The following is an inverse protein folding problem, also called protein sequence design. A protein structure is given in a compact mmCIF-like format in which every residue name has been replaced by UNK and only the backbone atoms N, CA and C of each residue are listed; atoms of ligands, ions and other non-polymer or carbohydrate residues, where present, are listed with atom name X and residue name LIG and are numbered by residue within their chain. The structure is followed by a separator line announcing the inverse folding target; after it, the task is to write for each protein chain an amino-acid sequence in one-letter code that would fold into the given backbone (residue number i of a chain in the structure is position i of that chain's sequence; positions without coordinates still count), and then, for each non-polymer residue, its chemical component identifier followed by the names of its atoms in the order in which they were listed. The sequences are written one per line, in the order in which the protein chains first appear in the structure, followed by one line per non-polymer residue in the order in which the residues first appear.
data_IF_250993912134
#
_entry.id   IF_250993912134
#
_cell.length_a   1.000
_cell.length_b   1.000
_cell.length_c   1.000
_cell.angle_alpha   90.00
_cell.angle_beta   90.00
_cell.angle_gamma   90.00
#
_symmetry.space_group_name_H-M   'P 1'
#
loop_
_entity.id
_entity.type
_entity.pdbx_description
1 polymer ?
#
# COMPACT_ATOMS: atom_id res chain seq x y z
N UNK A 1 21.38 -3.02 18.71
CA UNK A 1 22.03 -1.85 19.51
C UNK A 1 21.38 -0.52 18.97
N UNK A 2 21.41 -0.10 17.62
CA UNK A 2 20.51 1.03 16.85
C UNK A 2 19.69 0.99 16.94
N UNK A 3 18.37 -0.04 16.96
CA UNK A 3 17.11 0.30 17.28
C UNK A 3 16.97 0.46 18.72
N UNK A 4 17.06 0.55 19.53
CA UNK A 4 17.21 0.09 20.78
C UNK A 4 17.28 2.03 21.69
N UNK A 5 18.34 2.81 21.00
CA UNK A 5 18.40 3.89 21.05
C UNK A 5 17.53 5.18 20.07
N UNK A 6 17.16 4.35 19.47
CA UNK A 6 16.66 5.44 18.43
C UNK A 6 14.31 5.29 18.57
N UNK A 7 14.16 3.69 19.69
CA UNK A 7 12.85 4.02 19.77
C UNK A 7 13.30 3.64 21.18
N UNK A 8 13.87 4.21 22.36
CA UNK A 8 14.06 4.71 23.27
C UNK A 8 12.92 5.27 24.50
N UNK A 9 12.38 6.48 23.64
CA UNK A 9 11.27 7.07 24.11
C UNK A 9 10.46 6.53 23.94
N UNK A 10 10.08 5.78 22.99
CA UNK A 10 8.78 4.92 22.48
C UNK A 10 8.27 4.07 23.25
N UNK A 11 9.34 3.15 23.57
CA UNK A 11 8.82 1.84 24.44
C UNK A 11 8.59 3.09 25.91
N UNK A 12 9.01 3.71 26.69
CA UNK A 12 8.75 4.05 27.95
C UNK A 12 6.87 4.96 28.42
N UNK A 13 6.47 5.21 26.79
CA UNK A 13 5.46 5.80 26.76
C UNK A 13 4.12 5.06 26.36
N UNK A 14 2.67 4.52 27.16
CA UNK A 14 1.98 3.74 26.79
C UNK A 14 1.52 3.85 25.55
N UNK A 15 1.50 5.13 25.03
CA UNK A 15 1.09 5.17 23.59
C UNK A 15 2.41 4.64 22.59
N UNK A 16 3.47 4.21 22.88
CA UNK A 16 4.35 3.37 21.98
C UNK A 16 4.43 1.70 22.36
N UNK A 17 4.25 1.47 23.70
CA UNK A 17 3.67 0.14 23.76
C UNK A 17 2.37 -0.64 22.93
N UNK A 18 1.31 0.59 22.88
CA UNK A 18 0.35 0.36 21.59
C UNK A 18 0.89 0.77 20.65
N UNK A 19 1.45 1.24 20.08
CA UNK A 19 2.08 1.50 18.30
C UNK A 19 2.46 0.63 18.38
N UNK A 20 3.04 -0.42 19.11
CA UNK A 20 4.32 -1.51 19.00
C UNK A 20 2.94 -2.85 19.31
N UNK A 21 2.40 -2.84 19.75
CA UNK A 21 1.56 -4.23 19.60
C UNK A 21 0.53 -4.22 18.61
N UNK A 22 0.17 -3.29 18.09
CA UNK A 22 -0.69 -2.67 16.92
C UNK A 22 0.08 -3.43 15.40
N UNK A 23 1.03 -2.95 15.74
CA UNK A 23 2.21 -3.35 14.53
C UNK A 23 2.81 -4.41 14.41
N UNK A 24 3.04 -5.22 15.86
CA UNK A 24 3.72 -6.32 15.85
C UNK A 24 2.21 -7.96 15.42
N UNK A 25 0.70 -7.30 16.17
CA UNK A 25 -0.43 -8.01 15.48
C UNK A 25 -0.04 -8.29 14.39
N UNK A 26 -0.35 -6.70 13.41
CA UNK A 26 -0.83 -6.64 11.87
C UNK A 26 0.53 -7.32 11.05
N UNK A 27 1.70 -7.46 11.79
CA UNK A 27 3.01 -8.18 11.01
C UNK A 27 2.73 -9.67 11.03
N UNK A 28 1.80 -9.98 12.41
CA UNK A 28 1.77 -11.07 12.67
C UNK A 28 0.56 -11.90 11.90
N UNK A 29 -0.33 -11.49 11.69
CA UNK A 29 -1.57 -11.48 10.77
C UNK A 29 -0.58 -12.11 9.22
N UNK A 30 -0.54 -10.97 8.66
CA UNK A 30 0.45 -10.55 7.41
C UNK A 30 1.05 -12.28 7.80
N UNK A 31 1.87 -12.47 8.31
CA UNK A 31 3.12 -13.84 8.35
C UNK A 31 2.34 -14.72 8.48
N UNK A 32 0.98 -14.93 8.82
CA UNK A 32 0.12 -16.15 9.58
C UNK A 32 -0.01 -16.49 7.54
N UNK A 33 -1.17 -15.22 7.06
CA UNK A 33 -1.63 -15.30 5.89
C UNK A 33 -0.28 -15.71 5.04
N UNK A 34 1.06 -15.25 4.42
CA UNK A 34 1.80 -15.49 3.84
C UNK A 34 2.09 -17.11 4.03
N UNK A 35 2.49 -17.49 5.08
CA UNK A 35 2.62 -19.07 5.47
C UNK A 35 1.30 -19.97 5.33
N UNK A 36 0.33 -19.56 5.64
CA UNK A 36 -1.19 -20.03 5.37
C UNK A 36 -0.85 -20.38 3.47
N UNK A 37 -0.88 -19.03 2.80
CA UNK A 37 -1.17 -19.60 1.56
C UNK A 37 0.28 -20.21 0.97
N UNK A 38 1.50 -19.87 1.47
CA UNK A 38 2.58 -21.08 0.93
C UNK A 38 2.38 -22.27 1.51
N UNK A 39 1.33 -23.07 2.07
CA UNK A 39 1.11 -24.30 2.51
C UNK A 39 -0.21 -24.81 1.94
N UNK A 40 -0.40 -23.99 1.07
CA UNK A 40 -2.01 -24.26 0.31
C UNK A 40 -3.19 -24.20 0.87
N UNK A 41 -2.56 -24.40 2.40
CA UNK A 41 -4.34 -24.19 3.40
C UNK A 41 -5.15 -23.09 2.71
N UNK A 42 -6.37 -23.08 2.85
CA UNK A 42 -7.27 -22.30 2.09
C UNK A 42 -7.65 -22.06 3.55
N UNK A 43 -7.16 -20.48 3.49
CA UNK A 43 -7.44 -19.52 4.56
C UNK A 43 -9.11 -19.36 4.67
N UNK A 44 -9.69 -18.93 3.78
CA UNK A 44 -11.26 -19.22 4.32
C UNK A 44 -11.96 -20.09 4.12
N UNK A 45 -11.21 -21.42 4.38
CA UNK A 45 -12.19 -22.54 4.62
C UNK A 45 -11.80 -22.75 5.75
N UNK A 46 -10.58 -22.46 6.34
CA UNK A 46 -10.08 -22.33 8.06
C UNK A 46 -11.08 -21.82 9.44
N UNK A 47 -10.75 -20.02 8.04
CA UNK A 47 -11.88 -19.41 8.90
C UNK A 47 -13.51 -19.68 8.82
N UNK A 48 -13.90 -20.13 8.07
CA UNK A 48 -15.52 -20.04 7.60
C UNK A 48 -15.73 -22.05 8.45
N UNK A 49 -14.76 -22.67 8.38
CA UNK A 49 -14.95 -23.78 9.61
C UNK A 49 -15.13 -23.28 10.88
N UNK A 50 -13.69 -22.43 11.52
CA UNK A 50 -14.31 -21.83 12.52
C UNK A 50 -15.25 -21.31 13.29
N UNK A 51 -15.90 -20.23 12.15
CA UNK A 51 -17.34 -19.55 12.40
C UNK A 51 -18.52 -20.75 12.25
N UNK A 52 -18.29 -21.81 11.76
CA UNK A 52 -19.83 -22.78 11.32
C UNK A 52 -20.45 -22.21 10.26
N UNK A 53 -20.21 -21.46 9.13
CA UNK A 53 -20.56 -20.92 8.50
C UNK A 53 -20.50 -21.68 7.14
N UNK A 54 -19.58 -23.46 7.06
CA UNK A 54 -19.33 -24.20 6.17
C UNK A 54 -20.73 -24.54 5.37
N UNK A 55 -21.85 -24.05 5.25
CA UNK A 55 -23.11 -24.69 4.53
C UNK A 55 -23.27 -23.65 3.63
N UNK A 56 -22.31 -22.04 4.00
CA UNK A 56 -22.61 -21.31 2.79
C UNK A 56 -21.56 -20.79 1.39
N UNK A 57 -20.44 -21.95 1.94
CA UNK A 57 -19.42 -21.95 1.19
C UNK A 57 -19.26 -23.09 0.31
N UNK A 58 -20.44 -24.38 0.49
CA UNK A 58 -20.07 -25.43 -0.29
C UNK A 58 -21.75 -25.57 -1.02
N UNK A 59 -22.51 -24.35 -0.68
CA UNK A 59 -24.00 -24.48 -1.29
C UNK A 59 -24.65 -23.22 -1.60
N UNK A 60 -23.62 -21.76 -1.91
CA UNK A 60 -23.91 -21.42 -2.53
C UNK A 60 -22.69 -20.73 -3.70
N UNK A 61 -23.42 -20.37 -4.88
CA UNK A 61 -22.42 -19.69 -5.71
C UNK A 61 -21.17 -18.82 -5.56
N UNK A 62 -21.61 -18.03 -4.81
CA UNK A 62 -20.72 -17.21 -4.66
C UNK A 62 -19.65 -17.80 -3.46
N UNK A 63 -20.13 -18.94 -2.59
CA UNK A 63 -18.71 -19.31 -1.94
C UNK A 63 -17.92 -20.41 -2.46
N UNK A 64 -18.35 -21.15 -3.93
CA UNK A 64 -17.70 -21.80 -4.76
C UNK A 64 -16.47 -20.73 -5.59
N UNK A 65 -17.27 -19.64 -6.20
CA UNK A 65 -16.20 -18.33 -6.45
C UNK A 65 -15.19 -17.84 -5.99
N UNK A 66 -15.49 -17.83 -4.23
CA UNK A 66 -14.49 -17.21 -3.36
C UNK A 66 -13.10 -18.67 -3.16
N UNK A 67 -13.98 -19.77 -3.32
CA UNK A 67 -12.54 -20.62 -3.14
C UNK A 67 -11.69 -20.82 -4.72
N UNK A 68 -12.33 -20.57 -5.89
CA UNK A 68 -11.74 -20.48 -7.04
C UNK A 68 -10.91 -19.20 -7.23
N UNK A 69 -11.25 -18.12 -6.59
CA UNK A 69 -10.81 -16.80 -6.46
C UNK A 69 -9.50 -17.47 -5.52
N UNK A 70 -9.56 -18.00 -4.54
CA UNK A 70 -8.33 -18.10 -3.61
C UNK A 70 -7.46 -18.90 -4.07
N UNK A 71 -7.61 -20.39 -5.16
CA UNK A 71 -6.95 -20.98 -5.56
C UNK A 71 -6.26 -20.09 -6.78
N UNK A 72 -6.64 -19.66 -7.47
CA UNK A 72 -5.94 -18.53 -8.75
C UNK A 72 -4.84 -17.31 -7.54
N UNK A 73 -5.02 -17.03 -6.65
CA UNK A 73 -4.30 -16.46 -5.55
C UNK A 73 -3.09 -17.59 -5.30
N UNK A 74 -3.39 -18.74 -4.96
CA UNK A 74 -2.05 -19.31 -4.57
C UNK A 74 -1.38 -19.73 -5.80
N UNK A 75 -1.84 -19.57 -6.72
CA UNK A 75 -1.09 -19.57 -8.27
C UNK A 75 -0.34 -19.07 -8.80
N UNK A 76 -0.87 -17.84 -8.26
CA UNK A 76 -0.09 -16.61 -8.48
C UNK A 76 0.50 -16.48 -7.37
N UNK A 77 0.88 -16.81 -5.91
CA UNK A 77 1.91 -16.62 -5.22
C UNK A 77 2.54 -17.95 -4.97
N UNK A 78 2.65 -18.97 -6.21
CA UNK A 78 3.56 -19.45 -6.34
C UNK A 78 4.85 -19.62 -6.46
N UNK A 79 6.24 -19.89 -5.59
CA UNK A 79 7.42 -19.61 -6.06
C UNK A 79 7.75 -19.90 -7.42
N UNK A 80 7.15 -21.11 -8.04
CA UNK A 80 7.71 -21.48 -9.14
C UNK A 80 7.00 -20.16 -10.36
N UNK A 81 5.97 -19.83 -10.27
CA UNK A 81 5.70 -18.84 -11.05
C UNK A 81 6.55 -17.61 -11.15
N UNK A 82 6.96 -17.56 -12.88
CA UNK A 82 7.52 -16.49 -13.40
C UNK A 82 7.08 -15.02 -13.26
N UNK A 83 5.67 -15.20 -13.16
CA UNK A 83 4.93 -13.84 -13.17
C UNK A 83 4.74 -13.28 -11.56
N UNK A 84 4.74 -14.09 -10.52
CA UNK A 84 5.48 -13.64 -9.04
C UNK A 84 6.33 -13.16 -8.57
N UNK A 85 7.55 -13.15 -9.13
CA UNK A 85 8.50 -12.49 -9.42
C UNK A 85 8.68 -11.62 -9.16
N UNK A 86 8.31 -11.08 -11.12
CA UNK A 86 7.79 -10.23 -12.52
C UNK A 86 7.06 -8.99 -11.32
N UNK A 87 5.99 -9.64 -11.00
CA UNK A 87 5.15 -8.69 -10.08
C UNK A 87 6.05 -8.30 -8.70
N UNK A 88 6.66 -9.03 -7.64
CA UNK A 88 7.42 -8.61 -6.44
C UNK A 88 8.72 -7.34 -6.96
N UNK A 89 9.12 -8.04 -8.13
CA UNK A 89 10.23 -6.98 -8.45
C UNK A 89 9.34 -5.79 -8.55
N UNK A 90 8.42 -5.71 -9.80
CA UNK A 90 8.05 -4.33 -9.75
C UNK A 90 7.46 -3.63 -8.80
N UNK A 91 6.72 -4.24 -7.71
CA UNK A 91 6.31 -3.59 -6.78
C UNK A 91 7.54 -3.17 -6.10
N UNK A 92 8.57 -3.77 -5.91
CA UNK A 92 9.53 -3.16 -4.91
C UNK A 92 10.73 -2.39 -5.78
N UNK A 93 10.52 -2.35 -7.23
CA UNK A 93 10.66 -1.30 -8.00
C UNK A 93 9.64 0.55 -7.80
N UNK A 94 8.56 0.46 -7.53
CA UNK A 94 7.87 1.15 -7.35
C UNK A 94 7.84 1.76 -5.99
N UNK A 95 7.94 0.98 -4.72
CA UNK A 95 8.03 1.28 -3.29
C UNK A 95 9.76 2.00 -3.26
N UNK A 96 10.63 1.12 -4.20
CA UNK A 96 12.03 1.93 -4.03
C UNK A 96 12.25 3.46 -4.60
N UNK A 97 11.21 3.65 -5.65
CA UNK A 97 11.27 4.65 -6.17
C UNK A 97 10.65 6.02 -5.39
N UNK A 98 9.83 5.46 -4.90
CA UNK A 98 8.84 6.37 -4.15
C UNK A 98 10.13 7.12 -2.61
N UNK A 99 10.44 5.70 -2.28
CA UNK A 99 11.59 6.40 -1.58
C UNK A 99 12.87 7.22 -1.84
N UNK A 100 13.48 6.69 -2.70
CA UNK A 100 14.14 7.56 -2.94
C UNK A 100 13.76 9.13 -3.47
N UNK A 101 12.42 9.38 -4.32
CA UNK A 101 11.80 10.62 -4.11
C UNK A 101 11.55 10.98 -2.50
N UNK A 102 11.61 10.58 -1.38
CA UNK A 102 11.16 10.73 -0.06
C UNK A 102 12.28 11.16 -0.07
N UNK A 103 13.65 10.65 0.00
CA UNK A 103 15.12 10.83 0.53
C UNK A 103 15.22 12.32 -0.24
N UNK A 104 15.39 12.25 -1.35
CA UNK A 104 15.01 13.30 -2.10
C UNK A 104 14.50 14.62 -1.32
N UNK A 105 13.36 15.01 -1.84
CA UNK A 105 12.70 15.95 -0.45
C UNK A 105 12.75 16.25 0.65
N UNK A 106 13.45 14.85 1.46
CA UNK A 106 14.05 15.31 2.70
C UNK A 106 15.26 15.68 2.93
N UNK A 107 15.95 15.21 1.66
CA UNK A 107 17.44 16.21 1.70
C UNK A 107 17.34 17.30 1.02
N UNK A 108 15.71 18.15 -0.09
CA UNK A 108 16.21 19.56 -0.32
C UNK A 108 15.26 20.77 1.03
N UNK A 109 14.50 19.80 1.83
CA UNK A 109 13.41 20.64 2.97
C UNK A 109 14.34 21.34 4.23
N UNK A 110 15.56 20.05 4.45
CA UNK A 110 16.37 19.98 5.97
C UNK A 110 17.67 20.40 5.31
N UNK A 111 18.20 19.84 3.92
CA UNK A 111 19.91 20.32 3.55
C UNK A 111 20.54 19.08 3.83
N UNK A 112 19.95 18.14 5.07
CA UNK A 112 20.78 17.49 5.10
C UNK A 112 20.69 15.33 4.42
N UNK A 113 21.04 15.51 4.49
CA UNK A 113 21.07 13.81 3.80
C UNK A 113 21.27 12.47 4.60
N UNK A 114 20.03 12.30 5.00
CA UNK A 114 19.46 11.31 6.45
C UNK A 114 18.62 10.59 5.68
N UNK A 115 19.46 9.04 5.28
CA UNK A 115 18.98 7.97 4.92
C UNK A 115 17.70 7.45 5.87
N UNK A 116 18.78 6.94 6.86
CA UNK A 116 17.53 6.36 8.07
C UNK A 116 16.63 7.10 8.46
N UNK A 117 16.13 8.74 8.53
CA UNK A 117 15.60 9.53 8.96
C UNK A 117 14.42 9.48 7.98
N UNK A 118 14.72 9.54 6.53
CA UNK A 118 13.74 9.53 5.03
C UNK A 118 13.02 8.21 5.08
N UNK A 119 13.97 7.21 5.51
CA UNK A 119 13.23 5.88 5.75
C UNK A 119 11.26 5.92 6.65
N UNK A 120 11.81 6.66 8.03
CA UNK A 120 11.48 6.66 9.06
C UNK A 120 9.89 7.56 8.01
N UNK A 121 10.60 8.75 7.81
CA UNK A 121 9.48 9.72 6.90
C UNK A 121 8.16 8.95 5.83
N UNK A 122 9.06 8.15 5.53
CA UNK A 122 8.53 7.51 4.51
C UNK A 122 7.45 6.38 4.73
N UNK A 123 7.88 5.84 5.78
CA UNK A 123 6.98 5.11 6.41
C UNK A 123 5.79 5.32 7.27
N UNK A 124 5.79 6.53 7.82
CA UNK A 124 4.98 7.71 8.09
C UNK A 124 4.27 7.96 7.05
N UNK A 125 4.46 8.25 5.53
CA UNK A 125 3.51 8.44 4.16
C UNK A 125 2.79 7.40 4.14
N UNK A 126 3.41 6.08 3.83
CA UNK A 126 2.70 5.02 3.91
C UNK A 126 1.34 4.46 5.23
N UNK A 127 1.78 5.12 6.44
CA UNK A 127 1.07 5.11 7.37
C UNK A 127 -0.56 5.84 7.03
N UNK A 128 -0.40 7.07 6.51
CA UNK A 128 -1.02 7.77 6.59
C UNK A 128 -2.31 7.47 5.52
N UNK A 129 -2.24 6.63 4.42
CA UNK A 129 -2.45 5.84 3.01
C UNK A 129 -3.25 4.82 3.70
N UNK A 130 -3.09 4.30 4.87
CA UNK A 130 -3.76 3.33 5.46
C UNK A 130 -5.18 4.20 6.17
N UNK A 131 -5.29 5.35 6.12
CA UNK A 131 -6.68 5.98 6.75
C UNK A 131 -7.42 5.81 5.74
N UNK A 132 -8.85 5.61 6.02
CA UNK A 132 -9.95 5.37 5.24
C UNK A 132 -10.42 6.84 4.71
N UNK A 133 -9.79 7.86 4.55
CA UNK A 133 -9.73 9.15 4.32
C UNK A 133 -9.44 9.31 2.53
N UNK A 134 -10.08 9.90 1.83
CA UNK A 134 -10.16 10.32 0.43
C UNK A 134 -8.41 10.80 0.16
N UNK A 135 -7.98 10.75 -0.42
CA UNK A 135 -6.61 11.15 -1.09
C UNK A 135 -5.63 11.49 1.08
N UNK A 136 -5.83 10.72 1.19
CA UNK A 136 -5.01 10.65 2.95
C UNK A 136 -5.12 12.39 3.57
N UNK A 137 -6.26 13.18 3.13
CA UNK A 137 -6.66 14.22 3.54
C UNK A 137 -6.03 14.97 5.02
N UNK A 138 -5.14 15.80 5.26
CA UNK A 138 -5.14 16.04 6.74
C UNK A 138 -4.39 14.89 7.38
N UNK A 139 -4.54 13.69 7.04
CA UNK A 139 -4.09 12.73 7.59
C UNK A 139 -2.44 12.68 7.60
N UNK A 140 -2.26 12.77 6.11
CA UNK A 140 -0.85 12.74 5.62
C UNK A 140 -0.06 14.34 5.91
N UNK A 141 -0.22 14.89 6.46
CA UNK A 141 0.17 16.50 6.98
C UNK A 141 0.29 16.28 8.28
N UNK A 142 -0.72 15.74 9.24
CA UNK A 142 -0.46 15.19 10.61
C UNK A 142 0.30 14.28 10.57
N UNK A 143 0.70 13.22 9.91
CA UNK A 143 1.23 12.37 9.87
C UNK A 143 2.80 12.72 9.33
N UNK A 144 3.12 13.66 8.73
CA UNK A 144 4.45 14.13 7.80
C UNK A 144 5.13 14.63 9.31
N UNK A 145 4.03 16.33 9.88
CA UNK A 145 4.08 17.10 10.97
C UNK A 145 4.99 16.60 12.11
N UNK A 146 4.48 15.19 12.59
CA UNK A 146 4.18 14.41 13.59
C UNK A 146 6.16 14.07 13.30
N UNK A 147 5.81 13.09 12.29
CA UNK A 147 7.27 12.53 11.76
C UNK A 147 8.67 13.37 11.71
N UNK A 148 8.55 14.21 11.13
CA UNK A 148 9.48 15.60 11.00
C UNK A 148 9.46 16.55 12.62
N UNK A 149 8.51 16.61 13.37
CA UNK A 149 8.64 17.00 15.10
C UNK A 149 9.51 15.93 15.78
N UNK A 150 9.69 14.68 15.34
CA UNK A 150 9.92 13.64 16.49
C UNK A 150 11.52 13.48 16.03
N UNK A 151 11.52 13.70 14.80
CA UNK A 151 12.82 13.60 13.89
C UNK A 151 13.88 14.79 14.34
N UNK A 152 13.33 15.50 14.88
CA UNK A 152 14.20 17.12 14.93
C UNK A 152 14.19 18.08 13.96
N UNK A 153 12.95 17.94 12.81
CA UNK A 153 13.22 18.73 11.71
C UNK A 153 12.32 20.03 11.85
N UNK A 154 11.58 20.10 12.78
CA UNK A 154 9.97 20.35 13.30
C UNK A 154 8.82 20.31 12.46
N UNK A 155 7.84 20.42 12.65
CA UNK A 155 6.34 20.20 12.56
C UNK A 155 6.38 20.82 11.07
N UNK A 156 6.58 22.18 10.51
CA UNK A 156 6.52 23.10 9.93
C UNK A 156 7.15 22.33 8.28
N UNK A 157 8.20 21.74 8.94
CA UNK A 157 8.71 21.03 7.46
C UNK A 157 7.91 20.08 6.76
N UNK A 158 7.69 19.37 7.74
CA UNK A 158 7.18 17.87 7.55
C UNK A 158 5.55 18.62 7.06
N UNK A 159 5.04 19.64 7.10
CA UNK A 159 3.87 20.10 5.94
C UNK A 159 3.79 20.48 4.93
N UNK A 160 5.12 21.07 4.88
CA UNK A 160 5.85 21.53 3.48
C UNK A 160 6.28 20.59 2.46
N UNK A 161 6.85 19.45 2.95
CA UNK A 161 7.09 17.91 2.88
C UNK A 161 5.41 17.39 2.20
N UNK A 162 4.38 17.34 3.07
CA UNK A 162 3.33 16.87 2.68
C UNK A 162 2.65 17.48 1.48
N UNK A 163 3.24 18.81 1.09
CA UNK A 163 2.44 19.58 0.48
C UNK A 163 3.09 18.97 -1.17
N UNK A 164 4.32 19.41 -1.02
CA UNK A 164 4.99 18.61 -2.57
C UNK A 164 5.26 17.30 -2.39
N UNK A 165 4.89 16.48 -1.72
CA UNK A 165 4.47 15.71 -2.28
C UNK A 165 3.39 15.38 -2.86
N UNK A 166 2.04 15.75 -2.35
CA UNK A 166 0.73 16.67 -3.32
C UNK A 166 1.15 16.97 -4.44
N UNK A 167 1.75 17.48 -4.27
CA UNK A 167 1.81 18.63 -6.03
C UNK A 167 2.48 17.49 -6.92
N UNK A 168 3.63 16.46 -6.64
CA UNK A 168 3.99 15.95 -7.47
C UNK A 168 3.01 14.69 -8.08
N UNK A 169 2.54 13.81 -7.08
CA UNK A 169 1.48 12.93 -7.46
C UNK A 169 0.48 13.70 -8.35
N UNK A 170 -0.29 14.85 -8.03
CA UNK A 170 -1.00 15.95 -8.66
C UNK A 170 -0.68 15.81 -10.24
N UNK A 171 0.66 16.38 -10.29
CA UNK A 171 1.65 16.77 -11.48
C UNK A 171 1.10 14.81 -12.47
N UNK A 172 2.07 14.16 -11.80
CA UNK A 172 1.96 12.37 -12.60
C UNK A 172 0.27 12.45 -13.15
N UNK A 173 -0.95 12.64 -12.41
CA UNK A 173 -2.18 12.72 -12.26
C UNK A 173 -2.70 13.13 -13.83
N UNK A 174 -2.18 14.58 -13.51
CA UNK A 174 -2.25 15.26 -15.26
C UNK A 174 -1.84 14.58 -16.16
N UNK A 175 -0.21 14.53 -16.11
CA UNK A 175 -0.16 13.35 -17.32
C UNK A 175 -0.37 12.58 -17.90
N UNK A 176 -1.16 11.86 -16.70
CA UNK A 176 -2.07 10.71 -17.33
C UNK A 176 -3.54 11.06 -17.40
N UNK A 177 -3.91 12.35 -17.29
CA UNK A 177 -5.14 12.41 -17.91
C UNK A 177 -4.86 13.17 -19.07
N UNK A 178 -3.86 13.87 -19.38
CA UNK A 178 -3.67 14.45 -20.41
C UNK A 178 -3.35 12.80 -21.73
N UNK A 179 -2.81 12.40 -21.16
CA UNK A 179 -2.62 10.75 -22.20
C UNK A 179 -3.65 10.12 -22.47
N UNK A 180 -5.19 10.01 -21.47
CA UNK A 180 -6.36 9.47 -21.22
C UNK A 180 -7.59 10.14 -22.39
N UNK A 181 -7.19 11.74 -22.23
CA UNK A 181 -8.12 12.52 -23.22
C UNK A 181 -7.52 12.39 -24.47
N UNK A 182 -6.32 12.23 -24.71
CA UNK A 182 -5.49 12.14 -26.50
C UNK A 182 -6.06 10.84 -26.63
N UNK A 183 -5.56 9.51 -26.13
CA UNK A 183 -5.83 8.17 -27.03
C UNK A 183 -7.11 7.46 -26.17
N UNK A 184 -7.22 7.22 -25.15
CA UNK A 184 -8.79 7.12 -24.60
C UNK A 184 -10.18 7.20 -25.51
N UNK A 185 -10.32 8.56 -25.92
CA UNK A 185 -11.31 9.18 -27.22
C UNK A 185 -10.76 8.69 -28.28
N UNK A 186 -10.13 8.49 -28.71
CA UNK A 186 -9.91 7.40 -30.03
C UNK A 186 -9.91 5.59 -29.78
N UNK A 187 -9.58 5.28 -28.15
CA UNK A 187 -10.15 3.68 -28.18
C UNK A 187 -11.39 3.48 -27.65
N UNK A 188 -11.68 4.68 -26.62
CA UNK A 188 -13.25 4.72 -26.27
C UNK A 188 -13.92 5.15 -28.32
N UNK A 189 -13.66 5.46 -28.86
CA UNK A 189 -14.93 5.61 -30.58
C UNK A 189 -14.63 4.15 -31.11
N UNK A 190 -13.45 3.50 -31.04
CA UNK A 190 -13.20 1.96 -31.97
C UNK A 190 -14.25 1.20 -30.32
N UNK A 191 -14.31 1.63 -29.50
CA UNK A 191 -15.17 0.08 -28.73
C UNK A 191 -16.89 0.87 -28.91
N UNK A 192 -17.01 1.66 -28.66
CA UNK A 192 -18.37 2.27 -28.66
C UNK A 192 -18.88 1.58 -30.41
N UNK A 193 -17.99 1.74 -31.05
CA UNK A 193 -18.14 1.49 -33.22
C UNK A 193 -18.57 -0.05 -33.28
N UNK A 194 -17.58 -0.77 -32.61
CA UNK A 194 -17.40 -2.24 -32.61
C UNK A 194 -18.99 -2.72 -31.82
N UNK A 195 -19.33 -1.99 -30.77
CA UNK A 195 -20.82 -2.50 -30.09
C UNK A 195 -21.57 -2.14 -30.45
N UNK A 196 -22.12 -1.22 -31.13
CA UNK A 196 -23.01 -0.59 -31.91
C UNK A 196 -23.34 -0.80 -33.44
N UNK A 197 -21.88 -0.91 -34.04
CA UNK A 197 -21.83 -1.50 -35.13
C UNK A 197 -22.12 -2.85 -35.58
N UNK A 198 -22.39 -4.17 -34.29
CA UNK A 198 -22.50 -5.21 -34.42
C UNK A 198 -24.21 -5.65 -34.07
N UNK A 199 -25.04 -4.58 -34.12
CA UNK A 199 -26.44 -4.65 -34.30
C UNK A 199 -27.16 -4.18 -35.54
N UNK A 200 -26.46 -3.87 -36.08
CA UNK A 200 -26.78 -3.42 -37.61
C UNK A 200 -27.09 -4.61 -38.67
N UNK A 201 -26.33 -5.79 -38.59
CA UNK A 201 -26.49 -6.46 -39.51
C UNK A 201 -28.33 -8.10 -39.15
#
# INVERSE_FOLDING_TARGET
MLVFWLFGPVFTSALGLVALAFAGFFLTLLLVFYFSNWRKKSVLEWFMKKLALKKYLLGDKNGEMALETEQEVFRFFSLKNKVFWQGLGLAFLEYFGFFVRAVILVFFITGSFEIVKSLAVYGFTNLASLTPLPAALGALELSQGFAFSVLGFGFNKGAVFSMVWRATDLFFCFLGLFFFVKHGAEAAQDKLLNVFGKQGV
#
